data_IF_799170265450
#
_entry.id   IF_799170265450
#
_cell.length_a   1.000
_cell.length_b   1.000
_cell.length_c   1.000
_cell.angle_alpha   90.00
_cell.angle_beta   90.00
_cell.angle_gamma   90.00
#
_symmetry.space_group_name_H-M   'P 1'
#
loop_
_entity.id
_entity.type
_entity.pdbx_description
1 polymer ?
#
# COMPACT_ATOMS: atom_id res chain seq x y z
N UNK A 1 -26.47 17.81 -44.27
CA UNK A 1 -27.18 18.40 -43.29
C UNK A 1 -27.71 16.50 -42.52
N UNK A 2 -27.71 16.13 -41.79
CA UNK A 2 -28.21 14.76 -41.18
C UNK A 2 -27.24 13.90 -40.93
N UNK A 3 -26.46 14.03 -39.54
CA UNK A 3 -26.36 12.77 -39.36
C UNK A 3 -26.23 13.37 -37.52
N UNK A 4 -27.70 13.63 -36.70
CA UNK A 4 -27.68 13.56 -35.25
C UNK A 4 -27.76 11.86 -34.49
N UNK A 5 -26.86 11.48 -34.31
CA UNK A 5 -26.53 10.29 -33.81
C UNK A 5 -26.30 10.94 -32.17
N UNK A 6 -26.95 11.01 -31.47
CA UNK A 6 -27.39 10.17 -29.48
C UNK A 6 -26.58 10.93 -28.65
N UNK A 7 -26.97 11.98 -28.44
CA UNK A 7 -26.92 12.51 -26.99
C UNK A 7 -28.28 11.47 -26.32
N UNK A 8 -27.61 10.41 -25.87
CA UNK A 8 -28.37 10.07 -24.68
C UNK A 8 -27.12 9.74 -23.50
N UNK A 9 -27.60 9.84 -21.62
CA UNK A 9 -26.68 9.02 -20.89
C UNK A 9 -25.68 7.81 -21.59
N UNK A 10 -24.52 8.15 -21.16
CA UNK A 10 -24.01 6.53 -21.34
C UNK A 10 -24.74 5.37 -20.15
N UNK A 11 -25.14 3.89 -21.33
CA UNK A 11 -25.27 3.26 -20.20
C UNK A 11 -24.54 3.20 -18.92
N UNK A 12 -25.49 3.76 -17.75
CA UNK A 12 -24.83 3.47 -16.28
C UNK A 12 -24.54 2.23 -16.05
N UNK A 13 -23.62 1.19 -16.51
CA UNK A 13 -23.14 0.06 -15.82
C UNK A 13 -23.54 -0.04 -14.91
N UNK A 14 -24.64 -1.11 -14.45
CA UNK A 14 -25.16 -1.10 -13.16
C UNK A 14 -23.71 -2.26 -12.73
N UNK A 15 -22.50 -2.07 -12.48
CA UNK A 15 -21.79 -2.67 -11.76
C UNK A 15 -22.02 -3.63 -11.03
N UNK A 16 -22.85 -4.50 -11.44
CA UNK A 16 -22.99 -5.91 -10.42
C UNK A 16 -21.62 -5.48 -9.25
N UNK A 17 -22.65 -5.51 -7.97
CA UNK A 17 -21.37 -5.31 -7.03
C UNK A 17 -19.72 -6.75 -7.43
N UNK A 18 -19.03 -5.84 -7.65
CA UNK A 18 -18.14 -6.62 -8.02
C UNK A 18 -17.50 -7.62 -6.40
N UNK A 19 -17.44 -8.92 -6.85
CA UNK A 19 -17.40 -9.49 -5.77
C UNK A 19 -16.53 -9.15 -5.26
N UNK A 20 -16.74 -9.05 -3.36
CA UNK A 20 -15.91 -8.61 -2.78
C UNK A 20 -14.61 -8.70 -2.97
N UNK A 21 -13.33 -8.08 -3.22
CA UNK A 21 -11.69 -8.53 -3.84
C UNK A 21 -11.01 -8.07 -2.56
N UNK A 22 -10.52 -9.28 -1.88
CA UNK A 22 -9.77 -9.23 -1.45
C UNK A 22 -8.30 -8.58 -2.08
N UNK A 23 -7.98 -7.57 -1.99
CA UNK A 23 -6.89 -6.55 -2.75
C UNK A 23 -5.86 -6.28 -2.05
N UNK A 24 -4.41 -6.71 -2.45
CA UNK A 24 -3.09 -6.46 -1.41
C UNK A 24 -2.43 -5.77 -2.24
N UNK A 25 -1.65 -4.56 -1.60
CA UNK A 25 -0.66 -3.33 -2.62
C UNK A 25 0.66 -3.67 -1.38
N UNK A 26 1.45 -4.29 -2.25
CA UNK A 26 3.02 -4.56 -1.58
C UNK A 26 4.26 -3.89 -1.89
N UNK A 27 4.59 -2.88 -1.22
CA UNK A 27 6.10 -2.38 -1.84
C UNK A 27 7.42 -3.12 -0.77
N UNK A 28 8.70 -2.26 -0.66
CA UNK A 28 9.34 -2.31 -0.01
C UNK A 28 9.27 -2.28 1.12
N UNK A 29 8.94 -1.19 1.59
CA UNK A 29 8.69 -0.60 3.53
C UNK A 29 7.38 -0.42 3.40
N UNK A 30 6.81 -0.07 2.66
CA UNK A 30 4.87 0.07 3.31
C UNK A 30 4.77 1.25 3.69
N UNK A 31 5.49 2.41 2.92
CA UNK A 31 5.53 3.92 3.19
C UNK A 31 5.13 4.72 2.24
N UNK A 32 5.61 3.98 1.04
CA UNK A 32 4.78 5.64 -0.43
C UNK A 32 3.86 4.33 -0.99
N UNK A 33 4.54 4.12 -2.25
CA UNK A 33 3.85 3.23 -3.07
C UNK A 33 2.38 2.30 -2.76
N UNK A 34 2.72 1.16 -1.95
CA UNK A 34 1.85 0.80 -1.23
C UNK A 34 0.70 0.88 -0.60
N UNK A 35 0.91 2.21 0.29
CA UNK A 35 -0.19 2.84 1.15
C UNK A 35 -0.79 4.11 0.10
N UNK A 36 -0.20 4.54 -0.53
CA UNK A 36 -0.96 5.65 -2.12
C UNK A 36 -1.99 4.51 -2.99
N UNK A 37 -1.89 3.65 -3.02
CA UNK A 37 -2.70 2.65 -3.38
C UNK A 37 -3.95 2.28 -2.85
N UNK A 38 -3.27 1.54 -1.38
CA UNK A 38 -4.51 1.44 -0.49
C UNK A 38 -5.40 2.36 -0.56
N UNK A 39 -5.08 3.63 -0.12
CA UNK A 39 -5.48 5.05 -0.10
C UNK A 39 -6.98 4.93 -1.32
N UNK A 40 -6.00 4.72 -2.85
CA UNK A 40 -6.84 5.27 -3.52
C UNK A 40 -7.36 4.33 -4.13
N UNK A 41 -7.94 2.96 -3.64
CA UNK A 41 -8.63 1.78 -4.09
C UNK A 41 -9.54 2.16 -3.05
N UNK A 42 -9.75 2.59 -1.66
CA UNK A 42 -10.43 3.03 -0.64
C UNK A 42 -11.20 4.38 -1.32
N UNK A 43 -10.73 4.84 -1.96
CA UNK A 43 -11.16 6.42 -2.40
C UNK A 43 -12.60 5.85 -3.55
N UNK A 44 -11.75 4.69 -4.57
CA UNK A 44 -12.46 3.98 -5.51
C UNK A 44 -13.60 3.19 -5.52
N UNK A 45 -13.77 2.52 -3.99
CA UNK A 45 -14.95 2.10 -3.47
C UNK A 45 -14.35 0.90 -3.51
N UNK A 46 -13.65 0.48 -3.05
CA UNK A 46 -12.89 -0.97 -2.57
C UNK A 46 -13.10 -1.05 -1.34
N UNK A 47 -14.15 -2.30 -0.69
CA UNK A 47 -14.53 -1.76 0.66
C UNK A 47 -12.80 -2.97 1.59
N UNK A 48 -12.51 -4.04 0.36
CA UNK A 48 -11.21 -4.65 1.10
C UNK A 48 -10.24 -5.01 0.33
N UNK A 49 -9.16 -3.56 1.07
CA UNK A 49 -7.67 -3.32 0.80
C UNK A 49 -6.77 -3.56 1.66
N UNK A 50 -5.72 -4.23 1.59
CA UNK A 50 -4.83 -4.38 1.96
C UNK A 50 -3.05 -3.68 1.76
N UNK A 51 -2.35 -3.03 2.71
CA UNK A 51 -0.72 -2.82 1.92
C UNK A 51 -0.28 -3.57 3.10
N UNK A 52 0.83 -4.25 2.72
CA UNK A 52 2.46 -4.64 3.02
C UNK A 52 3.69 -4.38 2.62
N UNK A 53 4.51 -4.79 3.45
CA UNK A 53 6.24 -4.39 2.99
C UNK A 53 6.74 -5.62 2.67
N UNK A 54 7.73 -5.38 1.65
CA UNK A 54 8.56 -7.02 2.06
C UNK A 54 9.68 -6.78 2.58
N UNK A 55 10.20 -5.81 3.05
CA UNK A 55 11.40 -5.77 3.30
C UNK A 55 11.63 -5.91 4.52
N UNK A 56 13.28 -5.90 5.03
CA UNK A 56 14.11 -6.16 6.41
C UNK A 56 13.00 -5.25 7.55
N UNK A 57 13.32 -3.85 7.06
CA UNK A 57 13.03 -2.65 8.29
C UNK A 57 11.80 -1.70 7.00
N UNK A 58 11.53 -1.49 7.77
CA UNK A 58 11.14 0.60 6.83
C UNK A 58 12.19 1.23 6.94
N UNK A 59 12.11 1.69 5.88
CA UNK A 59 13.14 3.06 5.20
C UNK A 59 12.53 3.91 4.41
N UNK A 60 13.39 5.18 5.20
CA UNK A 60 13.04 6.72 5.07
C UNK A 60 14.04 7.47 4.62
N UNK A 61 13.80 8.28 3.05
CA UNK A 61 15.11 9.25 2.86
C UNK A 61 15.63 9.93 4.37
N UNK A 62 16.87 10.21 4.95
CA UNK A 62 17.42 10.75 5.12
C UNK A 62 18.27 12.21 4.79
N UNK A 63 19.18 12.94 5.03
CA UNK A 63 19.66 14.25 4.40
C UNK A 63 20.66 13.78 3.69
N UNK A 64 21.17 12.56 3.65
CA UNK A 64 22.16 12.13 2.88
C UNK A 64 22.17 10.96 2.96
N UNK A 65 22.55 10.20 1.36
CA UNK A 65 22.07 8.53 0.81
C UNK A 65 22.39 7.77 2.10
N UNK A 66 23.22 7.78 2.81
CA UNK A 66 24.45 6.75 3.57
C UNK A 66 23.38 7.01 5.45
N UNK A 67 22.62 8.06 5.58
CA UNK A 67 21.99 8.40 7.01
C UNK A 67 20.17 8.34 6.43
N UNK A 68 19.58 7.13 5.81
CA UNK A 68 18.44 6.36 6.23
C UNK A 68 17.81 6.70 7.22
N UNK A 69 16.56 6.47 7.79
CA UNK A 69 15.65 6.77 8.78
C UNK A 69 15.53 5.19 8.90
N UNK A 70 15.25 4.26 9.76
CA UNK A 70 15.29 2.97 9.80
C UNK A 70 14.35 2.43 11.11
N UNK A 71 13.46 2.13 11.00
CA UNK A 71 12.48 1.82 11.53
C UNK A 71 11.95 0.19 11.56
N UNK A 72 11.59 -0.33 13.11
CA UNK A 72 10.87 -1.79 12.51
C UNK A 72 9.57 -1.43 11.74
N UNK A 73 9.25 -2.43 11.80
CA UNK A 73 7.91 -2.83 10.87
C UNK A 73 6.69 -3.27 12.41
N UNK A 74 5.26 -2.40 12.49
CA UNK A 74 4.72 -2.21 13.16
C UNK A 74 5.12 -0.77 14.43
N UNK A 75 6.02 0.28 14.34
CA UNK A 75 6.28 0.84 14.44
C UNK A 75 5.32 2.42 14.10
N UNK A 76 4.27 2.73 14.57
CA UNK A 76 3.31 3.61 14.24
C UNK A 76 4.03 4.54 13.57
N UNK A 77 2.78 5.33 12.33
CA UNK A 77 3.14 6.23 11.31
C UNK A 77 3.52 7.60 12.83
N UNK A 78 2.33 7.60 13.29
CA UNK A 78 2.51 8.78 14.01
C UNK A 78 3.58 9.08 14.90
N UNK A 79 4.38 7.88 15.54
CA UNK A 79 5.49 7.47 16.48
C UNK A 79 6.84 7.81 15.06
N UNK A 80 6.62 7.71 14.19
CA UNK A 80 7.54 7.43 13.13
C UNK A 80 7.69 9.52 12.83
N UNK A 81 6.63 10.03 12.80
CA UNK A 81 6.41 11.29 12.12
C UNK A 81 7.05 12.17 13.35
N UNK A 82 6.64 11.52 14.76
CA UNK A 82 7.10 12.58 15.91
C UNK A 82 8.69 12.65 15.47
N UNK A 83 9.30 11.53 15.96
CA UNK A 83 10.84 11.46 15.64
C UNK A 83 11.11 12.37 14.44
N UNK A 84 10.65 11.98 13.19
CA UNK A 84 11.38 12.74 12.44
C UNK A 84 11.06 14.19 12.52
N UNK A 85 9.93 14.65 13.36
CA UNK A 85 10.01 16.44 13.60
C UNK A 85 10.64 16.80 14.62
N UNK A 86 11.10 15.90 15.56
CA UNK A 86 12.35 16.14 16.42
C UNK A 86 13.70 16.33 16.20
N UNK A 87 13.94 15.38 14.79
CA UNK A 87 15.17 15.82 14.15
C UNK A 87 15.35 16.84 13.23
N UNK A 88 14.29 16.90 12.79
CA UNK A 88 14.43 18.55 11.20
C UNK A 88 13.23 18.42 10.90
N UNK A 89 11.99 19.21 11.62
CA UNK A 89 10.71 19.18 10.69
C UNK A 89 10.89 19.67 9.70
N UNK A 90 11.48 20.90 9.37
CA UNK A 90 11.31 22.24 8.51
C UNK A 90 11.98 21.02 6.83
N UNK A 91 13.06 20.04 7.04
CA UNK A 91 13.50 19.43 6.61
C UNK A 91 12.57 18.38 5.74
N UNK A 92 12.17 17.70 6.82
CA UNK A 92 10.58 16.42 6.34
C UNK A 92 9.28 17.06 6.01
N UNK A 93 9.08 18.17 5.85
CA UNK A 93 7.62 19.14 5.81
C UNK A 93 8.58 19.50 3.60
N UNK A 94 9.65 19.65 4.10
CA UNK A 94 9.77 20.08 2.38
C UNK A 94 10.06 19.29 1.55
N UNK A 95 10.59 17.58 1.92
CA UNK A 95 10.82 16.24 1.53
C UNK A 95 9.37 15.33 0.93
N UNK A 96 8.15 16.08 1.97
CA UNK A 96 7.02 15.45 1.64
C UNK A 96 6.74 14.60 2.87
N UNK A 97 8.03 14.20 3.15
CA UNK A 97 8.04 12.74 4.46
C UNK A 97 7.16 12.53 5.45
N UNK A 98 6.60 14.36 6.21
CA UNK A 98 5.79 14.08 7.46
C UNK A 98 4.55 14.33 6.25
N UNK A 99 4.02 14.85 5.91
CA UNK A 99 2.42 15.02 4.93
C UNK A 99 2.49 13.22 4.52
N UNK A 100 3.17 12.61 4.33
CA UNK A 100 3.22 11.44 3.64
C UNK A 100 2.92 10.04 4.85
N UNK A 101 3.36 10.71 6.16
CA UNK A 101 3.37 9.92 7.06
C UNK A 101 1.73 10.09 7.72
N UNK A 102 1.48 11.30 7.63
CA UNK A 102 0.25 11.73 8.08
C UNK A 102 -0.66 10.87 7.93
N UNK A 103 -0.57 11.04 6.47
CA UNK A 103 -1.81 10.94 5.11
C UNK A 103 -1.83 9.50 5.68
N UNK A 104 -0.29 8.55 5.79
CA UNK A 104 -0.27 6.89 6.58
C UNK A 104 -1.03 6.56 7.71
N UNK A 105 -1.34 7.48 8.63
CA UNK A 105 -1.94 7.23 9.80
C UNK A 105 -3.10 7.36 9.83
N UNK A 106 -3.67 8.10 8.50
CA UNK A 106 -5.36 7.89 8.36
C UNK A 106 -5.57 6.59 7.68
N UNK A 107 -4.65 6.21 6.88
CA UNK A 107 -5.37 4.76 6.32
C UNK A 107 -4.98 3.45 7.17
N UNK A 108 -3.95 3.49 7.97
CA UNK A 108 -3.64 2.51 9.22
C UNK A 108 -2.47 2.83 9.66
N UNK A 109 -2.42 2.18 11.38
CA UNK A 109 -1.71 2.40 12.52
C UNK A 109 -0.41 2.18 12.14
N UNK A 110 0.61 1.32 11.28
CA UNK A 110 1.78 0.88 11.35
C UNK A 110 1.65 0.12 9.82
N UNK A 111 3.12 0.49 9.43
CA UNK A 111 3.45 -0.46 8.48
C UNK A 111 3.75 -1.87 8.92
N UNK A 112 2.96 -3.14 8.21
CA UNK A 112 2.87 -4.05 8.17
C UNK A 112 3.80 -4.99 7.28
N UNK A 113 4.44 -6.11 7.87
CA UNK A 113 5.28 -6.70 6.87
C UNK A 113 4.23 -7.73 6.40
N UNK A 114 4.76 -8.09 5.11
CA UNK A 114 4.05 -9.08 4.20
C UNK A 114 3.71 -10.63 4.50
N UNK A 115 5.29 -10.96 5.47
CA UNK A 115 5.47 -12.57 5.57
C UNK A 115 4.89 -13.00 6.71
N UNK A 116 4.60 -11.84 7.44
CA UNK A 116 3.70 -11.88 9.22
C UNK A 116 2.41 -11.96 8.80
N UNK A 117 1.64 -11.46 7.79
CA UNK A 117 0.11 -11.79 7.49
C UNK A 117 0.15 -13.15 6.82
N UNK A 118 -0.90 -14.08 7.46
CA UNK A 118 -1.12 -15.42 7.47
C UNK A 118 -2.87 -15.50 7.47
N UNK A 119 -3.27 -14.43 7.58
CA UNK A 119 -5.28 -14.39 8.25
C UNK A 119 -6.04 -14.33 7.18
N UNK A 120 -5.04 -13.36 6.32
CA UNK A 120 -6.08 -13.03 5.17
C UNK A 120 -5.66 -14.12 3.72
N UNK A 121 -6.66 -14.52 3.15
CA UNK A 121 -6.52 -14.91 1.92
C UNK A 121 -6.87 -13.73 0.35
N UNK A 122 -5.89 -13.52 -0.12
CA UNK A 122 -5.72 -12.17 -1.10
C UNK A 122 -6.41 -13.10 -3.03
N UNK A 123 -7.27 -12.10 -3.14
CA UNK A 123 -7.90 -12.70 -5.04
C UNK A 123 -7.01 -11.69 -5.98
N UNK A 124 -6.23 -10.50 -5.14
CA UNK A 124 -5.49 -9.53 -6.41
C UNK A 124 -4.07 -8.94 -5.01
N UNK A 125 -2.91 -9.42 -5.66
CA UNK A 125 -1.64 -9.02 -4.99
C UNK A 125 -1.11 -7.93 -5.86
N UNK A 126 -0.95 -6.67 -5.90
CA UNK A 126 -0.31 -5.93 -6.72
C UNK A 126 1.24 -5.23 -5.99
N UNK A 127 2.57 -5.67 -7.07
CA UNK A 127 3.52 -5.64 -6.62
C UNK A 127 4.14 -4.33 -7.21
N UNK A 128 4.89 -3.37 -6.64
CA UNK A 128 5.41 -2.11 -6.84
C UNK A 128 7.00 -1.72 -7.76
N UNK A 129 7.59 -3.33 -7.77
CA UNK A 129 8.84 -3.71 -8.02
C UNK A 129 9.28 -4.90 -8.34
N UNK A 130 10.01 -5.21 -9.47
CA UNK A 130 10.16 -6.97 -9.28
C UNK A 130 10.88 -7.50 -7.83
N UNK A 131 11.65 -6.85 -7.22
CA UNK A 131 12.65 -7.61 -6.15
C UNK A 131 11.54 -7.33 -5.37
N UNK A 132 10.16 -6.75 -4.98
CA UNK A 132 9.02 -7.17 -4.28
C UNK A 132 8.10 -8.25 -4.54
N UNK A 133 7.70 -8.14 -6.10
CA UNK A 133 7.25 -9.54 -6.09
C UNK A 133 7.97 -10.51 -6.08
N UNK A 134 9.19 -10.90 -6.51
CA UNK A 134 10.15 -12.18 -5.91
C UNK A 134 10.35 -12.23 -4.95
N UNK A 135 10.55 -11.21 -3.64
CA UNK A 135 10.44 -11.80 -2.04
C UNK A 135 9.11 -12.52 -1.60
N UNK A 136 8.01 -11.44 -2.62
CA UNK A 136 6.45 -11.91 -2.20
C UNK A 136 6.37 -13.56 -2.76
N UNK A 137 6.39 -13.77 -3.73
CA UNK A 137 6.60 -14.79 -4.42
C UNK A 137 7.42 -16.07 -3.42
N UNK A 138 8.62 -16.03 -3.12
CA UNK A 138 9.41 -17.09 -2.69
C UNK A 138 8.58 -17.14 -1.23
N UNK A 139 7.69 -15.75 -0.48
CA UNK A 139 7.32 -16.22 1.22
C UNK A 139 6.03 -17.34 0.78
N UNK A 140 4.72 -16.72 -0.30
CA UNK A 140 4.20 -17.80 -0.63
C UNK A 140 4.47 -19.09 -1.10
N UNK A 141 5.61 -19.24 -1.98
CA UNK A 141 6.02 -20.63 -1.65
C UNK A 141 6.36 -21.68 -0.62
N UNK A 142 6.96 -21.03 0.15
CA UNK A 142 7.40 -21.56 1.90
C UNK A 142 5.82 -21.57 2.92
N UNK A 143 4.38 -21.15 1.69
CA UNK A 143 3.36 -21.39 2.71
C UNK A 143 2.62 -22.39 2.10
N UNK A 144 2.27 -23.16 3.30
CA UNK A 144 0.93 -24.93 3.27
C UNK A 144 0.01 -24.13 2.10
N UNK A 145 -0.13 -24.98 1.43
CA UNK A 145 -1.62 -24.98 0.33
C UNK A 145 -2.34 -25.28 1.73
N UNK A 146 -4.00 -24.49 1.65
CA UNK A 146 -4.40 -25.15 2.80
C UNK A 146 -5.62 -25.77 2.00
N UNK A 147 -6.54 -25.01 0.81
CA UNK A 147 -7.70 -24.91 0.06
C UNK A 147 -7.45 -25.09 -1.25
N UNK A 148 -5.84 -25.07 -2.36
CA UNK A 148 -5.52 -24.57 -3.16
C UNK A 148 -5.95 -23.84 -3.88
N UNK A 149 -6.84 -22.44 -3.45
CA UNK A 149 -7.43 -21.28 -3.96
C UNK A 149 -5.82 -20.71 -4.68
N UNK A 150 -6.11 -20.25 -6.15
CA UNK A 150 -5.61 -19.46 -6.74
C UNK A 150 -5.41 -18.11 -5.99
N UNK A 151 -4.42 -17.45 -5.63
CA UNK A 151 -4.29 -16.57 -6.12
C UNK A 151 -4.02 -15.26 -6.97
#
# INVERSE_FOLDING_TARGET
>A
PLLSLRSGPDPVVSLMPAAALNIACVCASNQNRSCEAHRALLDAGYARVWSYGTGSKCRLPGKTRETANVYDFGTPYEEIAADLRAQDEAFYIDNLILPMLERNATIKKSPQKWQAEVSVQFDLVICYETRVFDAMLEDLMTRPSVDFRPC
#
